data_IF_393742226520
#
_entry.id   IF_393742226520
#
_cell.length_a   1.000
_cell.length_b   1.000
_cell.length_c   1.000
_cell.angle_alpha   90.00
_cell.angle_beta   90.00
_cell.angle_gamma   90.00
#
_symmetry.space_group_name_H-M   'P 1'
#
loop_
_entity.id
_entity.type
_entity.pdbx_description
1 polymer ?
#
# COMPACT_ATOMS: atom_id res chain seq x y z
N UNK A 1 -8.04 31.05 -8.11
CA UNK A 1 -8.50 29.91 -8.55
C UNK A 1 -8.70 28.67 -7.50
N UNK A 2 -9.58 28.04 -6.88
CA UNK A 2 -9.64 27.21 -5.75
C UNK A 2 -9.29 25.42 -6.37
N UNK A 3 -7.71 25.40 -5.94
CA UNK A 3 -7.49 24.22 -6.32
C UNK A 3 -8.18 22.73 -5.94
N UNK A 4 -9.09 22.39 -7.37
CA UNK A 4 -9.52 21.87 -7.16
C UNK A 4 -9.09 20.29 -7.24
N UNK A 5 -7.45 20.00 -7.16
CA UNK A 5 -6.93 18.97 -7.68
C UNK A 5 -6.78 17.80 -5.97
N UNK A 6 -8.07 16.52 -6.72
CA UNK A 6 -7.94 15.75 -5.41
C UNK A 6 -6.88 14.69 -4.83
N UNK A 7 -6.83 14.52 -3.82
CA UNK A 7 -5.76 13.62 -3.03
C UNK A 7 -3.91 14.45 -3.40
N UNK A 8 -4.20 15.49 -2.42
CA UNK A 8 -2.77 16.23 -2.54
C UNK A 8 -2.31 15.75 -1.14
N UNK A 9 -1.06 15.48 -1.24
CA UNK A 9 -0.32 15.45 0.39
C UNK A 9 -0.43 15.99 1.29
N UNK A 10 -0.59 16.98 1.35
CA UNK A 10 -1.06 17.98 2.75
C UNK A 10 -2.09 17.38 3.47
N UNK A 11 -3.09 16.25 2.47
CA UNK A 11 -4.24 15.90 3.54
C UNK A 11 -3.77 14.88 3.91
N UNK A 12 -2.93 14.27 4.30
CA UNK A 12 -2.01 13.61 5.01
C UNK A 12 -2.56 14.06 6.43
N UNK A 13 -2.12 15.35 6.85
CA UNK A 13 -2.57 16.41 7.92
C UNK A 13 -3.49 16.01 8.97
N UNK A 14 -4.78 15.74 7.73
CA UNK A 14 -6.21 15.59 8.38
C UNK A 14 -6.19 13.90 9.03
N UNK A 15 -5.37 13.13 9.16
CA UNK A 15 -5.55 11.80 9.36
C UNK A 15 -6.05 11.71 11.03
N UNK A 16 -5.37 13.23 11.12
CA UNK A 16 -5.76 13.39 12.95
C UNK A 16 -6.82 13.51 13.44
N UNK A 17 -7.69 14.03 12.49
CA UNK A 17 -9.11 13.95 12.36
C UNK A 17 -9.98 12.83 13.05
N UNK A 18 -9.72 11.75 12.22
CA UNK A 18 -9.87 10.47 12.47
C UNK A 18 -10.44 9.88 13.78
N UNK A 19 -9.05 10.23 14.92
CA UNK A 19 -9.10 10.03 15.71
C UNK A 19 -10.51 11.21 16.59
N UNK A 20 -10.59 12.27 16.48
CA UNK A 20 -11.73 12.84 16.99
C UNK A 20 -13.28 12.27 16.48
N UNK A 21 -13.34 12.08 15.01
CA UNK A 21 -14.55 12.05 14.48
C UNK A 21 -14.69 10.13 14.87
N UNK A 22 -13.69 9.39 15.20
CA UNK A 22 -14.10 8.08 15.39
C UNK A 22 -12.85 7.18 16.35
N UNK A 23 -12.74 8.07 18.05
CA UNK A 23 -11.82 7.67 18.50
C UNK A 23 -11.76 5.97 18.87
N UNK A 24 -12.71 5.45 18.95
CA UNK A 24 -12.34 4.18 19.13
C UNK A 24 -11.61 2.85 17.96
N UNK A 25 -12.07 3.81 17.03
CA UNK A 25 -11.76 2.92 15.43
C UNK A 25 -10.30 3.26 15.01
N UNK A 26 -10.33 4.44 15.36
CA UNK A 26 -8.85 4.99 14.94
C UNK A 26 -7.56 4.65 16.04
N UNK A 27 -8.69 4.25 17.18
CA UNK A 27 -7.50 3.15 18.54
C UNK A 27 -6.83 1.87 17.71
N UNK A 28 -8.00 1.24 17.70
CA UNK A 28 -8.01 0.08 17.11
C UNK A 28 -7.04 0.04 15.83
N UNK A 29 -7.45 0.82 14.79
CA UNK A 29 -6.56 0.53 13.71
C UNK A 29 -5.30 1.10 13.92
N UNK A 30 -4.66 2.19 14.75
CA UNK A 30 -3.61 2.59 15.04
C UNK A 30 -2.87 1.18 16.02
N UNK A 31 -3.89 1.03 17.01
CA UNK A 31 -3.48 -0.33 17.37
C UNK A 31 -2.63 -1.99 16.50
N UNK A 32 -3.23 -2.17 15.23
CA UNK A 32 -3.41 -2.74 14.56
C UNK A 32 -2.02 -2.76 13.50
N UNK A 33 -2.19 -0.95 13.18
CA UNK A 33 -0.74 -0.78 12.23
C UNK A 33 0.80 -1.15 13.04
N UNK A 34 0.75 -0.84 14.56
CA UNK A 34 1.72 -1.05 15.01
C UNK A 34 2.03 -2.20 15.16
N UNK A 35 1.12 -3.70 15.45
CA UNK A 35 1.29 -4.43 15.99
C UNK A 35 1.66 -4.98 14.31
N UNK A 36 1.13 -4.90 13.13
CA UNK A 36 1.37 -5.32 12.10
C UNK A 36 3.51 -4.88 11.43
N UNK A 37 3.56 -3.85 11.69
CA UNK A 37 4.86 -3.01 11.06
C UNK A 37 5.98 -3.53 12.41
N UNK A 38 5.50 -3.45 13.37
CA UNK A 38 6.66 -3.24 14.95
C UNK A 38 7.15 -4.67 15.57
N UNK A 39 6.48 -6.15 15.18
CA UNK A 39 6.08 -7.16 15.96
C UNK A 39 6.36 -8.04 15.66
N UNK A 40 7.04 -9.50 15.69
CA UNK A 40 6.61 -10.45 14.54
C UNK A 40 8.25 -10.57 14.14
N UNK A 41 8.37 -12.02 13.62
CA UNK A 41 9.34 -12.11 12.54
C UNK A 41 9.80 -11.45 11.37
N UNK A 42 9.06 -11.27 10.74
CA UNK A 42 9.62 -10.45 9.68
C UNK A 42 10.36 -8.75 9.92
N UNK A 43 11.45 -8.67 10.05
CA UNK A 43 11.97 -7.39 9.80
C UNK A 43 11.32 -5.76 9.44
N UNK A 44 11.22 -4.97 10.76
CA UNK A 44 10.90 -3.54 10.02
C UNK A 44 10.73 -3.48 8.93
N UNK A 45 12.21 -3.43 8.11
CA UNK A 45 12.52 -2.80 6.66
C UNK A 45 12.23 -3.99 5.91
N UNK A 46 11.67 -4.70 6.17
CA UNK A 46 11.11 -5.94 4.67
C UNK A 46 9.75 -5.62 5.17
N UNK A 47 9.04 -5.49 5.75
CA UNK A 47 7.48 -5.46 6.11
C UNK A 47 6.91 -3.99 5.49
N UNK A 48 8.08 -2.77 5.56
CA UNK A 48 7.96 -1.69 4.91
C UNK A 48 8.40 -1.71 3.92
N UNK A 49 9.28 -2.37 2.84
CA UNK A 49 9.15 -2.96 1.34
C UNK A 49 8.00 -3.74 0.85
N UNK A 50 7.36 -5.08 1.42
CA UNK A 50 6.46 -5.46 1.09
C UNK A 50 5.18 -4.13 0.99
N UNK A 51 4.96 -3.24 2.20
CA UNK A 51 4.07 -2.43 1.84
C UNK A 51 4.04 -1.35 0.72
N UNK A 52 5.08 -0.98 0.44
CA UNK A 52 5.88 -0.47 -1.12
C UNK A 52 4.99 -1.51 -2.32
N UNK A 53 5.76 -2.63 -2.12
CA UNK A 53 4.90 -3.07 -3.23
C UNK A 53 3.49 -3.10 -3.31
N UNK A 54 2.78 -3.54 -2.01
CA UNK A 54 1.73 -3.50 -2.16
C UNK A 54 0.65 -1.67 -2.47
N UNK A 55 1.63 -0.96 -2.09
CA UNK A 55 0.61 0.72 -2.22
C UNK A 55 0.61 0.49 -3.82
N UNK A 56 1.89 -0.06 -4.81
CA UNK A 56 1.48 0.43 -6.27
C UNK A 56 0.52 -0.57 -6.66
N UNK A 57 0.34 -1.63 -6.23
CA UNK A 57 -0.88 -2.73 -6.79
C UNK A 57 -2.41 -1.78 -6.53
N UNK A 58 -2.39 -1.24 -5.60
CA UNK A 58 -3.30 -0.62 -4.94
C UNK A 58 -3.59 0.68 -5.48
N UNK A 59 -1.99 1.63 -5.95
CA UNK A 59 -2.86 2.91 -6.24
C UNK A 59 -2.71 3.74 -5.55
N UNK A 60 -2.56 3.75 -4.22
CA UNK A 60 -2.04 4.63 -3.36
C UNK A 60 -1.44 5.33 -2.89
N UNK A 61 -1.41 6.74 -3.67
CA UNK A 61 -0.56 8.01 -3.50
C UNK A 61 0.15 7.84 -2.29
N UNK A 62 -0.68 8.14 -0.94
CA UNK A 62 -0.68 8.23 -0.19
C UNK A 62 0.20 7.38 0.71
N UNK A 63 -0.10 6.28 1.00
CA UNK A 63 0.88 4.75 1.21
C UNK A 63 1.76 4.81 0.35
N UNK A 64 2.20 5.19 -1.10
CA UNK A 64 3.31 5.16 -1.75
C UNK A 64 4.51 5.74 -0.92
N UNK A 65 3.97 7.53 -0.48
CA UNK A 65 4.87 8.43 0.38
C UNK A 65 4.93 7.77 1.33
N UNK A 66 4.25 7.44 2.32
CA UNK A 66 4.49 7.54 3.81
C UNK A 66 5.34 5.98 3.99
N UNK A 67 5.28 4.90 3.18
CA UNK A 67 5.88 3.46 3.09
C UNK A 67 7.59 3.73 3.04
N UNK A 68 7.69 4.82 1.67
CA UNK A 68 8.87 4.52 1.22
C UNK A 68 9.57 5.92 2.16
N UNK A 69 9.06 6.83 2.60
CA UNK A 69 9.83 7.52 3.86
C UNK A 69 9.56 6.86 4.60
N UNK A 70 9.46 5.94 5.45
CA UNK A 70 9.38 4.61 6.40
C UNK A 70 10.67 3.99 6.40
N UNK A 71 10.36 3.27 5.12
CA UNK A 71 11.93 2.27 4.55
C UNK A 71 13.35 3.34 3.87
N UNK A 72 12.96 4.68 3.61
CA UNK A 72 14.40 4.81 3.82
C UNK A 72 14.81 5.35 5.52
N UNK A 73 14.06 5.38 6.05
CA UNK A 73 14.45 5.44 7.48
C UNK A 73 15.15 4.19 8.24
N UNK A 74 14.52 3.01 7.93
CA UNK A 74 15.21 1.94 8.18
C UNK A 74 16.42 1.67 7.41
N UNK A 75 16.93 2.80 6.42
CA UNK A 75 18.21 2.06 5.49
C UNK A 75 17.99 1.39 4.58
N UNK A 76 16.60 1.35 3.84
CA UNK A 76 16.75 1.08 2.55
C UNK A 76 17.22 1.87 1.46
N UNK A 77 17.43 0.77 0.20
CA UNK A 77 17.68 1.86 -0.94
C UNK A 77 16.76 1.68 -1.96
N UNK A 78 16.83 2.87 -3.05
CA UNK A 78 15.91 3.30 -4.43
C UNK A 78 16.28 1.53 -5.07
N UNK A 79 17.41 0.62 -5.44
CA UNK A 79 17.37 -0.18 -5.74
C UNK A 79 16.68 -1.76 -5.55
N UNK A 80 16.34 -1.38 -3.85
CA UNK A 80 15.31 -2.50 -3.80
C UNK A 80 14.28 -2.42 -3.63
N UNK A 81 13.35 -0.84 -3.65
CA UNK A 81 12.33 -0.54 -4.14
C UNK A 81 12.03 -1.26 -5.59
N UNK A 82 12.67 -0.44 -6.52
CA UNK A 82 12.44 -1.05 -7.84
C UNK A 82 12.00 -2.19 -7.54
N UNK A 83 13.17 -3.56 -7.34
CA UNK A 83 13.11 -4.23 -7.40
C UNK A 83 11.35 -5.25 -7.26
N UNK A 84 11.50 -4.42 -5.33
CA UNK A 84 9.85 -4.72 -5.21
C UNK A 84 8.54 -4.44 -5.76
N UNK A 85 8.84 -2.96 -6.76
CA UNK A 85 7.97 -3.11 -7.64
C UNK A 85 7.48 -3.76 -8.66
N UNK A 86 9.12 -3.95 -9.47
CA UNK A 86 9.23 -5.01 -10.34
C UNK A 86 8.04 -6.07 -10.06
N UNK A 87 8.20 -7.18 -9.00
CA UNK A 87 7.74 -8.20 -8.70
C UNK A 87 6.40 -7.60 -8.35
N UNK A 88 5.59 -6.30 -8.03
CA UNK A 88 4.48 -6.17 -7.65
C UNK A 88 3.89 -6.18 -9.23
N UNK A 89 4.65 -5.88 -10.25
CA UNK A 89 3.87 -5.16 -11.32
C UNK A 89 3.65 -6.43 -12.05
N UNK A 90 5.08 -7.53 -11.98
CA UNK A 90 4.76 -8.83 -12.84
C UNK A 90 4.02 -9.92 -12.31
N UNK A 91 3.37 -9.57 -10.96
CA UNK A 91 2.30 -10.28 -10.17
C UNK A 91 1.27 -9.68 -10.92
N UNK A 92 0.64 -8.66 -10.65
CA UNK A 92 -0.57 -7.70 -11.56
C UNK A 92 -1.03 -8.30 -12.73
N UNK A 93 0.65 -8.07 -13.83
CA UNK A 93 0.28 -8.46 -15.13
C UNK A 93 -0.11 -10.20 -14.83
N UNK A 94 0.58 -10.52 -14.64
CA UNK A 94 -0.21 -12.58 -14.29
C UNK A 94 -0.72 -12.87 -13.98
N UNK A 95 -1.56 -12.18 -12.77
CA UNK A 95 -2.76 -12.42 -12.53
C UNK A 95 -4.02 -12.40 -13.61
N UNK A 96 -3.91 -11.26 -14.30
CA UNK A 96 -5.06 -10.64 -15.51
C UNK A 96 -4.88 -11.94 -16.19
N UNK A 97 -3.88 -12.34 -16.74
CA UNK A 97 -3.55 -13.45 -17.76
C UNK A 97 -4.07 -14.98 -16.81
N UNK A 98 -3.77 -15.14 -16.01
CA UNK A 98 -4.59 -16.29 -14.91
C UNK A 98 -5.73 -16.18 -15.22
N UNK A 99 -6.42 -15.13 -15.06
CA UNK A 99 -7.82 -14.86 -14.72
C UNK A 99 -8.60 -15.23 -16.04
N UNK A 100 -8.00 -14.85 -17.84
CA UNK A 100 -8.51 -15.21 -18.36
C UNK A 100 -9.07 -16.66 -18.60
N UNK A 101 -8.83 -17.54 -17.69
CA UNK A 101 -9.54 -18.86 -17.90
C UNK A 101 -10.97 -18.78 -17.60
N UNK A 102 -11.33 -17.55 -16.72
CA UNK A 102 -12.70 -17.91 -16.70
C UNK A 102 -13.19 -16.73 -17.37
N UNK A 103 -12.76 -16.27 -18.20
CA UNK A 103 -13.48 -15.72 -20.15
C UNK A 103 -13.60 -16.95 -20.76
N UNK A 104 -12.32 -17.41 -20.87
CA UNK A 104 -12.78 -18.97 -21.26
C UNK A 104 -14.10 -19.71 -21.07
N UNK A 105 -14.76 -19.79 -20.09
CA UNK A 105 -15.46 -20.74 -18.87
C UNK A 105 -16.95 -19.94 -19.45
N UNK A 106 -16.74 -18.62 -19.42
CA UNK A 106 -17.65 -17.62 -19.54
C UNK A 106 -18.41 -17.71 -20.99
N UNK A 107 -17.31 -17.82 -22.06
CA UNK A 107 -17.66 -17.71 -23.53
C UNK A 107 -18.16 -18.99 -23.50
N UNK A 108 -17.52 -20.08 -23.65
CA UNK A 108 -18.02 -21.60 -23.35
C UNK A 108 -18.85 -22.18 -23.00
N UNK A 109 -19.51 -21.54 -21.92
CA UNK A 109 -21.22 -21.62 -21.45
C UNK A 109 -22.15 -21.77 -22.39
N UNK A 110 -22.87 -22.77 -22.42
CA UNK A 110 -23.99 -22.52 -22.89
C UNK A 110 -25.61 -21.29 -22.70
#
# INVERSE_FOLDING_TARGET
MSDDTLYKKSYLNRLGELKERSPKVAAKFMQFEHEVFNTGTIPPKIKELIAIAVAHTTGCPYCIEAHVAKYKKLGGTMDEILEAVTVAAALKAGAAISHSVNAINAFERE
#
